data_IF_859867036476
#
_entry.id   IF_859867036476
#
_cell.length_a   1.000
_cell.length_b   1.000
_cell.length_c   1.000
_cell.angle_alpha   90.00
_cell.angle_beta   90.00
_cell.angle_gamma   90.00
#
_symmetry.space_group_name_H-M   'P 1'
#
loop_
_entity.id
_entity.type
_entity.pdbx_description
1 polymer ?
#
# COMPACT_ATOMS: atom_id res chain seq x y z
N UNK A 1 -33.42 -20.29 -51.97
CA UNK A 1 -32.75 -19.30 -52.58
C UNK A 1 -31.51 -19.34 -51.38
N UNK A 2 -30.38 -20.05 -51.85
CA UNK A 2 -29.01 -20.39 -51.16
C UNK A 2 -27.84 -18.94 -51.34
N UNK A 3 -27.70 -18.78 -49.93
CA UNK A 3 -26.46 -17.30 -50.13
C UNK A 3 -25.16 -18.42 -50.85
N UNK A 4 -24.62 -17.40 -52.01
CA UNK A 4 -23.77 -17.76 -52.46
C UNK A 4 -22.24 -17.64 -51.23
N UNK A 5 -21.33 -18.38 -51.60
CA UNK A 5 -20.34 -19.33 -50.48
C UNK A 5 -19.19 -17.67 -50.28
N UNK A 6 -18.80 -17.05 -51.62
CA UNK A 6 -18.40 -15.82 -51.57
C UNK A 6 -18.87 -14.78 -50.70
N UNK A 7 -19.85 -14.73 -50.46
CA UNK A 7 -20.31 -13.46 -49.51
C UNK A 7 -20.32 -14.21 -47.83
N UNK A 8 -20.65 -15.53 -47.24
CA UNK A 8 -20.51 -16.33 -46.49
C UNK A 8 -18.93 -16.05 -45.91
N UNK A 9 -18.30 -16.30 -46.61
CA UNK A 9 -16.68 -16.16 -46.19
C UNK A 9 -16.27 -14.28 -45.76
N UNK A 10 -16.63 -13.61 -46.59
CA UNK A 10 -16.70 -12.31 -46.13
C UNK A 10 -17.28 -11.50 -45.01
N UNK A 11 -18.65 -12.24 -44.65
CA UNK A 11 -18.97 -12.16 -43.60
C UNK A 11 -18.48 -12.42 -42.46
N UNK A 12 -17.60 -13.76 -42.24
CA UNK A 12 -16.72 -14.25 -41.64
C UNK A 12 -15.53 -13.47 -41.00
N UNK A 13 -14.98 -13.04 -42.32
CA UNK A 13 -14.22 -12.37 -42.14
C UNK A 13 -13.58 -11.02 -41.95
N UNK A 14 -14.64 -10.45 -41.54
CA UNK A 14 -15.28 -8.81 -41.07
C UNK A 14 -15.72 -9.45 -40.07
N UNK A 15 -16.34 -10.31 -39.67
CA UNK A 15 -16.69 -10.25 -38.01
C UNK A 15 -15.68 -11.22 -37.16
N UNK A 16 -14.39 -11.80 -38.05
CA UNK A 16 -13.16 -11.92 -37.21
C UNK A 16 -12.43 -10.67 -37.26
N UNK A 17 -12.23 -9.87 -37.65
CA UNK A 17 -11.53 -8.27 -37.53
C UNK A 17 -12.35 -7.52 -36.22
N UNK A 18 -13.77 -8.10 -36.52
CA UNK A 18 -14.29 -7.05 -35.97
C UNK A 18 -14.79 -7.34 -34.44
N UNK A 19 -14.43 -8.36 -34.43
CA UNK A 19 -14.18 -9.68 -33.12
C UNK A 19 -12.89 -9.45 -32.57
N UNK A 20 -11.72 -9.25 -33.37
CA UNK A 20 -10.51 -8.72 -32.97
C UNK A 20 -9.96 -7.42 -32.51
N UNK A 21 -10.93 -6.27 -32.98
CA UNK A 21 -10.91 -5.34 -32.64
C UNK A 21 -11.61 -4.95 -31.72
N UNK A 22 -12.52 -5.54 -31.03
CA UNK A 22 -13.41 -5.67 -29.39
C UNK A 22 -12.69 -6.28 -29.11
N UNK A 23 -11.88 -6.94 -29.36
CA UNK A 23 -10.86 -7.84 -27.85
C UNK A 23 -9.57 -6.72 -27.75
N UNK A 24 -9.40 -6.24 -28.56
CA UNK A 24 -8.13 -4.85 -28.52
C UNK A 24 -8.86 -3.44 -27.55
N UNK A 25 -10.15 -3.66 -27.49
CA UNK A 25 -10.85 -2.22 -26.94
C UNK A 25 -10.98 -2.86 -25.26
N UNK A 26 -10.87 -4.11 -24.84
CA UNK A 26 -11.45 -4.27 -23.59
C UNK A 26 -9.55 -5.06 -23.03
N UNK A 27 -8.87 -4.43 -23.53
CA UNK A 27 -8.13 -4.02 -22.37
C UNK A 27 -7.56 -2.98 -21.84
N UNK A 28 -8.54 -2.17 -21.88
CA UNK A 28 -8.54 -0.80 -20.71
C UNK A 28 -7.44 -1.64 -19.43
N UNK A 29 -6.46 -1.66 -19.38
CA UNK A 29 -5.13 -1.73 -18.46
C UNK A 29 -6.07 -0.93 -16.87
N UNK A 30 -6.63 -1.10 -16.22
CA UNK A 30 -6.82 -0.33 -15.06
C UNK A 30 -5.98 0.01 -14.08
N UNK A 31 -5.60 1.26 -14.52
CA UNK A 31 -4.33 1.64 -14.37
C UNK A 31 -4.83 2.11 -13.03
N UNK A 32 -4.33 1.64 -11.81
CA UNK A 32 -4.59 2.14 -10.29
C UNK A 32 -5.11 3.46 -10.51
N UNK A 33 -6.37 4.02 -10.63
CA UNK A 33 -6.59 5.75 -10.89
C UNK A 33 -5.90 6.58 -9.51
N UNK A 34 -5.27 7.68 -9.68
CA UNK A 34 -5.03 8.47 -8.93
C UNK A 34 -6.58 8.64 -7.59
N UNK A 35 -6.10 9.00 -6.54
CA UNK A 35 -6.84 9.25 -5.69
C UNK A 35 -7.67 10.96 -6.01
N UNK A 36 -8.72 11.10 -6.14
CA UNK A 36 -9.45 12.51 -5.99
C UNK A 36 -9.06 13.34 -4.94
N UNK A 37 -9.04 14.40 -5.00
CA UNK A 37 -8.46 14.96 -4.02
C UNK A 37 -9.96 15.37 -2.64
N UNK A 38 -10.50 15.18 -3.07
CA UNK A 38 -11.69 14.28 -1.79
C UNK A 38 -11.23 13.18 -1.16
N UNK A 39 -11.12 12.18 -1.91
CA UNK A 39 -9.96 11.12 -1.61
C UNK A 39 -9.03 11.17 -0.73
N UNK A 40 -8.17 12.15 -1.10
CA UNK A 40 -7.15 12.45 -0.60
C UNK A 40 -7.48 13.34 1.01
N UNK A 41 -8.04 13.99 0.82
CA UNK A 41 -8.73 15.01 1.91
C UNK A 41 -9.27 14.06 3.02
N UNK A 42 -9.75 13.02 2.48
CA UNK A 42 -10.60 12.35 3.69
C UNK A 42 -9.50 11.47 4.19
N UNK A 43 -8.44 10.73 3.29
CA UNK A 43 -7.31 10.01 4.08
C UNK A 43 -6.84 10.66 5.07
N UNK A 44 -6.58 12.11 5.08
CA UNK A 44 -5.72 12.83 5.56
C UNK A 44 -6.20 12.69 6.98
N UNK A 45 -7.74 13.33 6.91
CA UNK A 45 -8.48 13.77 7.93
C UNK A 45 -8.62 12.25 9.21
N UNK A 46 -8.84 11.25 8.30
CA UNK A 46 -9.11 10.24 9.07
C UNK A 46 -7.47 9.92 9.60
N UNK A 47 -6.39 10.01 9.00
CA UNK A 47 -4.97 9.53 9.62
C UNK A 47 -5.06 10.74 11.05
N UNK A 48 -5.36 11.80 10.90
CA UNK A 48 -4.98 12.66 11.88
C UNK A 48 -5.87 12.87 12.57
N UNK A 49 -7.18 12.45 12.22
CA UNK A 49 -8.17 12.02 13.84
C UNK A 49 -7.92 10.82 14.64
N UNK A 50 -7.54 9.43 13.46
CA UNK A 50 -7.19 8.54 14.52
C UNK A 50 -5.64 8.48 15.22
N UNK A 51 -4.55 9.24 14.63
CA UNK A 51 -3.17 9.99 15.45
C UNK A 51 -3.87 10.40 17.18
N UNK A 52 -5.17 10.90 17.35
CA UNK A 52 -5.07 11.33 18.22
C UNK A 52 -5.71 10.95 19.36
N UNK A 53 -6.44 9.59 19.51
CA UNK A 53 -6.50 8.51 20.45
C UNK A 53 -4.82 8.11 20.91
N UNK A 54 -3.74 8.71 20.44
CA UNK A 54 -2.61 7.90 21.05
C UNK A 54 -2.60 6.94 21.49
N UNK A 55 -3.32 5.49 20.06
CA UNK A 55 -3.03 4.40 20.48
C UNK A 55 -1.38 3.98 20.27
N UNK A 56 -1.14 2.92 21.63
CA UNK A 56 0.38 1.89 20.91
C UNK A 56 0.20 1.10 20.16
N UNK A 57 1.54 0.70 19.42
CA UNK A 57 1.80 -0.28 18.49
C UNK A 57 1.02 -1.88 19.21
N UNK A 58 0.20 -2.25 18.27
CA UNK A 58 -0.55 -3.54 18.65
C UNK A 58 -1.49 -3.18 19.90
N UNK A 59 -1.86 -1.81 20.14
CA UNK A 59 -2.88 -1.50 20.98
C UNK A 59 -4.45 -2.08 20.83
N UNK A 60 -5.69 -1.78 21.84
CA UNK A 60 -6.84 -1.82 21.83
C UNK A 60 -7.19 -0.43 21.07
N UNK A 61 -8.63 -0.69 20.23
CA UNK A 61 -9.24 0.28 20.17
C UNK A 61 -10.70 0.65 19.45
N UNK A 62 -11.64 0.22 20.75
CA UNK A 62 -13.09 0.58 19.88
C UNK A 62 -13.19 2.16 19.29
N UNK A 63 -13.52 1.85 17.67
CA UNK A 63 -14.24 2.88 17.09
C UNK A 63 -14.86 3.73 17.62
N UNK A 64 -15.46 4.57 17.97
CA UNK A 64 -16.39 5.44 18.80
C UNK A 64 -18.03 4.75 17.90
N UNK A 65 -18.66 4.26 18.42
CA UNK A 65 -20.21 3.92 18.22
C UNK A 65 -19.97 2.40 17.70
N UNK A 66 -18.91 2.06 17.55
CA UNK A 66 -19.03 0.66 17.47
C UNK A 66 -19.07 -0.68 18.99
N UNK A 67 -19.61 -1.59 18.71
CA UNK A 67 -19.09 -2.76 20.03
C UNK A 67 -18.19 -3.88 19.90
N UNK A 68 -17.24 -3.54 18.53
CA UNK A 68 -16.32 -4.32 18.26
C UNK A 68 -14.83 -3.47 18.85
N UNK A 69 -13.37 -4.31 19.47
CA UNK A 69 -12.22 -4.20 19.42
C UNK A 69 -11.39 -4.62 18.51
N UNK A 70 -10.26 -3.64 17.98
CA UNK A 70 -9.30 -3.84 17.18
C UNK A 70 -8.18 -4.15 17.83
N UNK A 71 -7.17 -4.62 17.22
CA UNK A 71 -6.03 -4.61 17.71
C UNK A 71 -5.26 -3.98 16.46
N UNK A 72 -4.54 -2.67 16.63
CA UNK A 72 -3.90 -1.67 16.21
C UNK A 72 -2.39 -2.19 15.89
N UNK A 73 -2.19 -3.25 14.86
CA UNK A 73 -0.77 -3.10 14.11
C UNK A 73 -0.99 -2.47 13.25
N UNK A 74 0.51 -2.73 12.39
CA UNK A 74 0.60 -1.80 10.95
C UNK A 74 0.05 -2.18 10.32
N UNK A 75 -0.89 -3.43 9.87
CA UNK A 75 -1.53 -3.81 9.02
C UNK A 75 -2.98 -3.30 8.71
N UNK A 76 -3.55 -3.92 10.71
CA UNK A 76 -5.01 -3.29 11.21
C UNK A 76 -5.51 -1.85 10.94
N UNK A 77 -4.22 -1.43 11.22
CA UNK A 77 -4.00 0.47 10.84
C UNK A 77 -4.27 0.50 9.98
N UNK A 78 -3.63 0.04 8.43
CA UNK A 78 -3.41 0.34 7.14
C UNK A 78 -5.09 -0.11 6.65
N UNK A 79 -5.45 -0.95 7.04
CA UNK A 79 -6.80 -1.54 7.28
C UNK A 79 -7.75 -0.55 7.43
N UNK A 80 -8.43 -0.13 8.52
CA UNK A 80 -9.23 0.67 8.89
C UNK A 80 -8.89 2.31 8.12
N UNK A 81 -8.24 2.59 8.28
CA UNK A 81 -7.65 4.13 7.62
C UNK A 81 -7.82 3.85 5.80
N UNK A 82 -7.88 2.92 5.50
CA UNK A 82 -8.18 2.53 4.24
C UNK A 82 -9.82 1.97 3.71
N UNK A 83 -10.30 1.39 4.69
CA UNK A 83 -11.72 1.28 5.08
C UNK A 83 -12.95 2.43 5.45
N UNK A 84 -12.25 2.83 6.20
CA UNK A 84 -12.64 4.17 6.99
C UNK A 84 -12.45 5.73 5.83
N UNK A 85 -11.49 5.56 5.30
CA UNK A 85 -11.52 6.98 3.92
C UNK A 85 -11.78 6.94 2.79
N UNK A 86 -11.38 5.51 2.30
CA UNK A 86 -11.67 5.23 0.94
C UNK A 86 -12.58 4.18 0.93
N UNK A 87 -13.30 3.33 1.76
CA UNK A 87 -14.50 2.37 1.48
C UNK A 87 -13.83 1.08 1.07
N UNK A 88 -12.18 0.78 1.27
CA UNK A 88 -11.72 -0.23 0.86
C UNK A 88 -10.98 -1.27 1.83
N UNK A 89 -11.44 -2.89 1.28
CA UNK A 89 -11.18 -3.58 2.82
C UNK A 89 -9.70 -4.19 1.81
N UNK A 90 -8.80 -4.03 3.01
CA UNK A 90 -7.59 -4.36 3.05
C UNK A 90 -7.70 -5.99 3.52
N UNK A 91 -6.46 -6.91 2.93
CA UNK A 91 -6.53 -8.24 3.45
C UNK A 91 -5.49 -7.90 5.19
N UNK A 92 -6.18 -9.04 6.08
CA UNK A 92 -5.20 -8.46 7.67
C UNK A 92 -4.14 -8.34 7.86
N UNK A 93 -3.13 -9.04 6.72
CA UNK A 93 -1.58 -9.38 7.19
C UNK A 93 -0.92 -8.17 6.00
N UNK A 94 0.10 -7.78 6.56
CA UNK A 94 1.37 -6.90 5.58
C UNK A 94 1.67 -7.60 4.59
N UNK A 95 1.94 -9.10 4.61
CA UNK A 95 2.09 -9.80 3.50
C UNK A 95 0.83 -9.89 2.54
N UNK A 96 -0.32 -9.86 3.12
CA UNK A 96 -1.57 -10.25 2.00
C UNK A 96 -1.92 -9.31 1.37
N UNK A 97 -1.64 -7.68 2.17
CA UNK A 97 -2.27 -6.68 1.50
C UNK A 97 -0.92 -6.36 0.51
N UNK A 98 0.89 -6.80 0.48
CA UNK A 98 1.22 -6.66 -0.20
C UNK A 98 1.01 -7.95 -1.50
N UNK A 99 0.71 -8.91 -1.45
CA UNK A 99 0.08 -9.37 -2.12
C UNK A 99 -0.93 -9.04 -2.95
N UNK A 100 -1.91 -8.30 -2.43
CA UNK A 100 -3.35 -7.84 -2.85
C UNK A 100 -2.57 -6.68 -4.38
N UNK A 101 -1.78 -6.03 -3.56
CA UNK A 101 -1.10 -4.50 -4.78
C UNK A 101 -0.03 -5.39 -5.57
N UNK A 102 0.64 -6.55 -5.43
CA UNK A 102 1.47 -7.28 -6.28
C UNK A 102 0.55 -8.16 -7.38
N UNK A 103 -0.46 -8.75 -6.74
CA UNK A 103 -1.90 -9.36 -7.86
C UNK A 103 -2.29 -8.56 -8.73
N UNK A 104 -2.37 -7.65 -8.70
CA UNK A 104 -3.02 -6.35 -9.11
C UNK A 104 -2.49 -5.82 -10.24
N UNK A 105 -1.18 -5.66 -10.14
CA UNK A 105 0.25 -5.79 -10.89
C UNK A 105 0.93 -4.00 -10.61
N UNK A 106 0.20 -3.54 -9.61
CA UNK A 106 0.19 -2.27 -9.02
C UNK A 106 1.65 -2.04 -8.60
N UNK A 107 2.46 -3.25 -7.52
CA UNK A 107 3.95 -3.17 -6.69
C UNK A 107 4.52 -2.37 -7.94
N UNK A 108 5.47 -1.45 -7.26
CA UNK A 108 6.54 -1.04 -7.51
C UNK A 108 7.73 -0.95 -6.79
N UNK A 109 9.32 -1.18 -7.51
CA UNK A 109 9.91 -1.18 -6.93
C UNK A 109 10.25 0.17 -6.47
N UNK A 110 11.11 0.63 -5.20
CA UNK A 110 11.70 2.05 -5.42
C UNK A 110 13.17 2.78 -6.13
N UNK A 111 13.09 3.32 -6.79
CA UNK A 111 14.23 4.38 -7.83
C UNK A 111 15.29 3.77 -6.78
N UNK A 112 16.63 3.43 -7.11
CA UNK A 112 18.38 3.32 -6.27
C UNK A 112 18.96 3.99 -7.10
N UNK A 113 19.78 5.00 -6.40
CA UNK A 113 21.16 5.27 -6.63
C UNK A 113 22.19 5.16 -5.41
N UNK A 114 23.37 5.04 -6.15
CA UNK A 114 24.87 4.50 -4.71
C UNK A 114 24.27 3.72 -4.13
N UNK A 115 23.66 2.09 -4.09
CA UNK A 115 23.07 1.70 -2.78
C UNK A 115 22.16 2.04 -2.31
N UNK A 116 21.36 2.99 -2.53
CA UNK A 116 20.27 3.87 -1.39
C UNK A 116 19.00 4.22 -2.01
N UNK A 117 18.21 4.48 -1.94
CA UNK A 117 16.76 4.81 -2.49
C UNK A 117 16.95 6.01 -2.62
N UNK A 118 16.86 6.49 -3.87
CA UNK A 118 16.52 8.04 -4.22
C UNK A 118 15.42 8.88 -4.14
N UNK A 119 15.61 9.26 -3.13
CA UNK A 119 14.41 9.84 -2.22
C UNK A 119 13.46 10.82 -2.87
N UNK A 120 14.31 11.39 -3.76
CA UNK A 120 14.00 12.25 -4.90
C UNK A 120 12.93 11.79 -6.07
N UNK A 121 13.50 11.17 -6.43
CA UNK A 121 12.97 9.96 -7.78
C UNK A 121 11.78 9.38 -7.00
N UNK A 122 11.66 8.81 -5.83
CA UNK A 122 10.65 7.81 -5.07
C UNK A 122 9.79 8.82 -5.02
N UNK A 123 9.81 10.25 -4.67
CA UNK A 123 8.70 11.28 -4.30
C UNK A 123 7.90 12.21 -5.48
N UNK A 124 8.50 11.50 -6.87
CA UNK A 124 8.10 12.41 -7.73
C UNK A 124 6.98 10.54 -8.23
N UNK A 125 7.32 9.66 -8.09
CA UNK A 125 6.24 8.82 -8.56
C UNK A 125 5.48 7.77 -7.48
N UNK A 126 5.71 8.18 -6.14
CA UNK A 126 5.04 8.31 -4.76
C UNK A 126 3.20 9.13 -5.24
N UNK A 127 2.32 8.44 -4.71
CA UNK A 127 1.34 8.83 -4.76
C UNK A 127 0.12 8.29 -3.91
N UNK A 128 -0.62 9.59 -2.79
CA UNK A 128 -1.09 9.36 -1.79
C UNK A 128 -2.31 8.17 -1.60
N UNK A 129 -2.02 7.55 -1.05
CA UNK A 129 -2.71 6.31 -0.84
C UNK A 129 -2.10 4.66 -1.55
N UNK A 130 -0.87 5.27 -1.75
CA UNK A 130 -0.03 4.22 -1.82
C UNK A 130 0.23 3.65 -0.38
N UNK A 131 0.43 2.04 -0.32
CA UNK A 131 0.84 1.40 0.58
C UNK A 131 2.15 1.44 0.56
N UNK A 132 2.93 1.51 1.50
CA UNK A 132 4.61 1.02 1.62
C UNK A 132 5.03 0.05 2.02
N UNK A 133 6.33 -0.94 2.01
CA UNK A 133 6.02 -2.36 2.61
C UNK A 133 7.53 -2.16 2.52
N UNK A 134 7.96 -2.75 4.02
CA UNK A 134 9.16 -2.91 4.65
C UNK A 134 9.31 -4.62 4.81
N UNK A 135 10.68 -4.82 4.05
CA UNK A 135 11.24 -6.54 4.71
C UNK A 135 11.79 -6.32 6.36
N UNK A 136 12.32 -7.83 6.62
CA UNK A 136 13.41 -7.74 7.82
C UNK A 136 12.86 -7.52 8.91
N UNK A 137 11.81 -6.40 9.10
CA UNK A 137 11.19 -5.35 10.44
C UNK A 137 11.19 -6.14 11.88
N UNK A 138 11.39 -7.68 11.73
CA UNK A 138 11.21 -8.30 13.11
C UNK A 138 11.71 -9.55 12.79
N UNK A 139 12.16 -10.63 13.79
CA UNK A 139 12.39 -11.78 14.07
C UNK A 139 10.81 -12.54 13.71
N UNK A 140 10.21 -12.72 14.30
CA UNK A 140 8.80 -13.08 14.11
C UNK A 140 8.32 -13.54 12.78
N UNK A 141 8.48 -12.85 11.88
CA UNK A 141 7.95 -12.40 10.20
C UNK A 141 8.18 -14.43 9.57
N UNK A 142 7.28 -14.81 9.45
CA UNK A 142 6.82 -16.21 9.05
C UNK A 142 7.90 -16.49 7.75
N UNK A 143 8.36 -17.79 7.64
CA UNK A 143 9.57 -18.13 7.21
C UNK A 143 9.30 -18.27 5.82
N UNK A 144 7.51 -18.93 5.59
CA UNK A 144 6.94 -18.96 4.14
C UNK A 144 6.87 -17.81 3.42
N UNK A 145 6.80 -16.82 4.08
CA UNK A 145 7.03 -15.21 3.47
C UNK A 145 8.09 -14.70 2.55
N UNK A 146 8.19 -15.01 1.44
CA UNK A 146 8.94 -14.51 0.51
C UNK A 146 8.37 -13.23 -0.65
N UNK A 147 8.98 -12.29 -0.70
CA UNK A 147 9.90 -11.60 0.46
C UNK A 147 9.24 -11.89 1.58
N UNK A 148 9.98 -11.66 2.70
CA UNK A 148 9.95 -11.31 4.65
C UNK A 148 9.44 -9.99 4.30
N UNK A 149 7.82 -9.40 4.00
CA UNK A 149 6.87 -8.45 4.44
C UNK A 149 6.68 -8.49 5.99
N UNK A 150 7.14 -7.37 6.77
CA UNK A 150 7.08 -7.24 8.07
C UNK A 150 6.11 -5.96 8.50
N UNK A 151 6.38 -5.51 7.77
CA UNK A 151 5.85 -3.84 8.04
C UNK A 151 4.90 -3.34 6.90
N UNK A 152 4.20 -2.34 7.20
CA UNK A 152 3.13 -1.65 6.02
C UNK A 152 2.42 -0.23 6.34
N UNK A 153 2.92 0.74 5.99
CA UNK A 153 2.12 1.79 6.57
C UNK A 153 1.66 2.54 4.78
N UNK A 154 0.92 3.71 5.44
CA UNK A 154 0.35 4.79 4.04
C UNK A 154 0.66 5.17 4.07
N UNK A 155 1.25 5.78 2.44
CA UNK A 155 1.57 7.19 1.57
C UNK A 155 0.74 8.70 1.94
N UNK A 156 0.90 9.50 2.27
CA UNK A 156 0.01 10.61 2.59
C UNK A 156 0.56 11.60 1.91
N UNK A 157 1.46 11.79 1.16
CA UNK A 157 1.91 13.16 0.07
C UNK A 157 2.84 13.77 1.10
N UNK A 158 2.76 15.17 0.86
CA UNK A 158 4.38 16.11 0.89
C UNK A 158 3.39 16.88 1.97
N UNK A 159 4.28 17.27 3.07
CA UNK A 159 3.69 18.02 4.47
C UNK A 159 3.92 19.73 3.31
N UNK A 160 3.79 20.90 4.19
CA UNK A 160 4.06 22.17 3.89
C UNK A 160 5.38 22.31 3.86
N UNK A 161 6.42 21.36 4.46
CA UNK A 161 7.88 21.77 4.03
C UNK A 161 8.42 20.87 3.23
N UNK A 162 7.66 20.68 2.19
CA UNK A 162 7.87 19.23 1.13
C UNK A 162 8.36 18.15 1.35
N UNK A 163 8.13 17.79 2.80
CA UNK A 163 8.86 16.17 3.05
C UNK A 163 7.60 15.26 2.71
N UNK A 164 8.05 14.21 2.44
CA UNK A 164 7.25 12.97 2.31
C UNK A 164 6.86 12.51 3.92
N UNK A 165 5.37 11.99 3.82
CA UNK A 165 4.57 11.99 5.16
C UNK A 165 3.95 10.49 4.68
N UNK A 166 3.95 9.61 5.60
CA UNK A 166 3.45 8.25 5.67
C UNK A 166 2.34 8.26 6.98
N UNK A 167 1.69 7.35 6.82
CA UNK A 167 0.49 6.92 8.31
C UNK A 167 0.10 5.61 8.75
N UNK A 168 0.04 5.19 9.86
CA UNK A 168 0.16 3.63 10.31
C UNK A 168 0.43 3.63 11.94
N UNK A 169 0.69 2.33 12.21
CA UNK A 169 1.26 2.01 13.57
C UNK A 169 2.62 1.40 13.77
N UNK A 170 3.68 2.68 13.67
CA UNK A 170 4.84 2.00 14.21
C UNK A 170 5.67 1.41 15.09
N UNK A 171 6.43 0.63 15.44
CA UNK A 171 6.32 -0.22 16.11
C UNK A 171 7.03 1.16 17.36
N UNK A 172 8.15 2.05 17.13
CA UNK A 172 9.10 2.79 17.59
C UNK A 172 8.93 4.35 16.48
N UNK A 173 9.62 5.06 17.26
CA UNK A 173 10.01 6.48 16.17
C UNK A 173 8.98 7.65 16.59
N UNK A 174 9.62 8.88 16.25
CA UNK A 174 8.71 9.83 16.66
C UNK A 174 7.31 10.45 15.61
N UNK A 175 6.23 10.38 15.79
CA UNK A 175 5.33 10.47 14.88
C UNK A 175 4.91 11.81 15.44
N UNK A 176 3.71 12.71 14.74
CA UNK A 176 3.42 13.97 14.55
C UNK A 176 2.94 14.44 16.38
N UNK A 177 2.55 13.07 17.01
CA UNK A 177 2.14 13.20 18.24
C UNK A 177 2.45 12.54 19.59
N UNK A 178 3.07 11.01 18.93
CA UNK A 178 3.60 9.65 19.67
C UNK A 178 5.25 10.18 19.77
N UNK A 179 6.00 9.46 20.65
CA UNK A 179 7.17 9.85 20.74
C UNK A 179 8.05 8.09 20.97
N UNK A 180 7.44 7.43 21.06
CA UNK A 180 7.60 6.10 21.04
C UNK A 180 7.52 5.36 20.15
N UNK A 181 6.42 5.50 18.85
CA UNK A 181 5.60 5.09 17.93
C UNK A 181 4.22 4.63 18.56
N UNK A 182 3.45 4.34 17.79
CA UNK A 182 1.87 4.10 17.53
C UNK A 182 1.64 4.34 16.78
N UNK A 183 0.06 4.65 16.50
CA UNK A 183 -0.68 5.65 14.81
C UNK A 183 -0.63 6.70 14.90
N UNK A 184 -0.27 6.78 14.37
CA UNK A 184 0.28 8.25 13.97
C UNK A 184 0.38 8.66 12.59
N UNK A 185 1.11 9.78 12.09
CA UNK A 185 1.90 10.41 11.04
C UNK A 185 2.89 10.74 11.38
N UNK A 186 3.83 9.94 10.51
CA UNK A 186 5.62 10.08 10.30
C UNK A 186 6.21 10.90 9.28
N UNK A 187 7.34 11.09 9.79
CA UNK A 187 8.34 11.92 8.17
C UNK A 187 8.55 10.09 7.70
N UNK A 188 8.33 10.20 6.09
CA UNK A 188 9.17 8.89 5.67
C UNK A 188 10.56 9.12 4.83
N UNK A 189 11.23 8.15 5.34
CA UNK A 189 12.58 8.27 4.99
C UNK A 189 12.54 6.44 4.49
N UNK A 190 12.92 6.75 2.99
CA UNK A 190 12.91 5.19 2.65
C UNK A 190 14.50 4.71 2.90
N UNK A 191 15.01 5.08 3.53
CA UNK A 191 16.41 4.39 3.70
C UNK A 191 16.51 4.77 5.44
N UNK A 192 15.39 4.71 6.16
CA UNK A 192 15.66 4.86 7.43
C UNK A 192 15.16 3.36 8.04
N UNK A 193 15.84 2.53 8.89
CA UNK A 193 15.64 1.83 9.73
C UNK A 193 14.49 1.72 10.75
N UNK A 194 13.41 1.16 10.25
CA UNK A 194 12.42 0.93 10.92
C UNK A 194 12.32 -0.43 12.25
N UNK A 195 12.82 -1.21 11.78
CA UNK A 195 13.14 -2.56 12.61
C UNK A 195 14.38 -3.61 12.29
N UNK A 196 14.54 -5.14 12.58
CA UNK A 196 15.30 -5.54 12.12
C UNK A 196 15.11 -7.26 12.99
N UNK A 197 15.81 -8.12 11.67
CA UNK A 197 15.74 -9.36 12.66
C UNK A 197 16.63 -9.58 13.45
N UNK A 198 16.53 -10.16 14.64
CA UNK A 198 17.60 -10.24 15.82
C UNK A 198 17.66 -11.67 15.68
N UNK A 199 18.96 -12.41 15.78
CA UNK A 199 19.77 -13.67 16.90
C UNK A 199 18.89 -13.85 17.88
N UNK A 200 19.21 -14.71 18.64
CA UNK A 200 18.86 -15.40 19.86
C UNK A 200 19.67 -14.58 21.09
N UNK A 201 20.46 -13.72 20.83
CA UNK A 201 21.16 -12.97 21.71
C UNK A 201 20.42 -11.19 21.83
N UNK A 202 19.34 -11.44 20.71
CA UNK A 202 19.53 -9.49 20.39
C UNK A 202 19.47 -8.67 19.49
N UNK A 203 20.90 -9.38 19.47
CA UNK A 203 21.63 -8.79 18.49
C UNK A 203 21.02 -8.67 17.07
N UNK A 204 20.69 -7.40 16.17
CA UNK A 204 20.20 -6.93 14.72
C UNK A 204 21.08 -7.65 13.92
N UNK A 205 21.03 -8.52 12.94
CA UNK A 205 21.61 -9.38 12.47
C UNK A 205 21.42 -9.08 11.16
N UNK A 206 19.82 -8.75 10.63
CA UNK A 206 19.38 -8.31 9.27
C UNK A 206 18.53 -6.68 9.43
N UNK A 207 19.03 -5.35 8.58
CA UNK A 207 18.29 -4.40 9.09
C UNK A 207 17.18 -4.63 8.23
N UNK A 208 15.88 -3.97 8.38
CA UNK A 208 14.56 -3.84 7.71
C UNK A 208 15.11 -2.68 6.92
N UNK A 209 14.38 -2.91 5.44
CA UNK A 209 14.71 -2.33 3.85
C UNK A 209 13.35 -1.65 3.77
N UNK A 210 13.13 -0.61 3.00
CA UNK A 210 11.88 -0.50 2.32
C UNK A 210 12.09 -1.04 0.72
N UNK A 211 11.08 -2.21 0.81
CA UNK A 211 11.24 -2.90 -0.75
C UNK A 211 10.16 -2.70 -1.51
N UNK A 212 8.93 -1.85 -1.43
CA UNK A 212 8.14 -1.91 -2.63
C UNK A 212 6.87 -0.76 -1.72
N UNK A 213 6.35 -0.40 -2.90
CA UNK A 213 5.25 0.12 -2.70
C UNK A 213 4.04 0.09 -3.63
N UNK A 214 2.61 0.00 -3.77
CA UNK A 214 1.73 0.64 -4.69
C UNK A 214 0.15 0.55 -4.11
N UNK A 215 -0.49 0.53 -4.80
CA UNK A 215 -2.15 0.92 -4.36
C UNK A 215 -2.59 -0.50 -4.80
N UNK A 216 -3.54 -1.04 -4.07
CA UNK A 216 -4.77 -2.41 -3.97
C UNK A 216 -5.59 -1.58 -5.30
N UNK A 217 -6.12 -2.70 -5.99
CA UNK A 217 -6.98 -2.11 -7.06
C UNK A 217 -8.47 -1.69 -6.05
N UNK A 218 -8.78 -0.37 -6.82
CA UNK A 218 -9.81 0.17 -6.07
C UNK A 218 -11.26 -0.42 -7.49
N UNK A 219 -11.62 -1.74 -6.80
CA UNK A 219 -12.74 -2.33 -7.58
C UNK A 219 -13.85 -1.92 -6.70
#
# INVERSE_FOLDING_TARGET
MALNNSTKNNYLRTFKVLLILILTIFSISIQSKSLTKEQKLKLRKTSDWLSKFSIRYAGEFTPPGQNYTLRMDCSNTARFIYEEALGVHLPRTSFDQYNAVKNSGNLKTPPRSNGKIDTEQLGKILKPGDLLFWINTHSDIPKKWDPPIGHVMVYLGKNKKSQLVMTGAGTYGKGKRTQKGGIDIYLFDPNAKIGCVRDSNRKCIKNSEFFGFGKPSLD
#
